data_IF_004537996913
#
_entry.id   IF_004537996913
#
_cell.length_a   1.000
_cell.length_b   1.000
_cell.length_c   1.000
_cell.angle_alpha   90.00
_cell.angle_beta   90.00
_cell.angle_gamma   90.00
#
_symmetry.space_group_name_H-M   'P 1'
#
loop_
_entity.id
_entity.type
_entity.pdbx_description
1 polymer ?
#
# COMPACT_ATOMS: atom_id res chain seq x y z
N UNK A 1 -37.88 -40.80 -44.13
CA UNK A 1 -37.74 -39.40 -43.73
C UNK A 1 -36.62 -39.27 -42.81
N UNK A 2 -35.30 -39.44 -42.62
CA UNK A 2 -34.47 -38.83 -41.87
C UNK A 2 -33.93 -37.54 -41.36
N UNK A 3 -34.13 -36.75 -40.52
CA UNK A 3 -34.50 -35.93 -40.12
C UNK A 3 -32.78 -35.68 -39.26
N UNK A 4 -31.90 -34.81 -40.02
CA UNK A 4 -30.61 -34.54 -39.48
C UNK A 4 -30.52 -33.58 -38.25
N UNK A 5 -30.00 -33.73 -37.13
CA UNK A 5 -29.87 -32.87 -35.80
C UNK A 5 -28.71 -32.45 -36.49
N UNK A 6 -28.62 -31.39 -36.56
CA UNK A 6 -27.70 -30.16 -36.83
C UNK A 6 -26.68 -29.68 -35.02
N UNK A 7 -25.79 -30.35 -34.55
CA UNK A 7 -25.76 -29.78 -33.49
C UNK A 7 -24.63 -29.10 -33.54
N UNK A 8 -24.90 -27.65 -33.33
CA UNK A 8 -23.68 -26.53 -33.35
C UNK A 8 -23.41 -26.37 -31.94
N UNK A 9 -21.85 -26.99 -31.76
CA UNK A 9 -20.54 -26.50 -31.28
C UNK A 9 -20.15 -25.50 -31.36
N UNK A 10 -20.91 -24.88 -30.36
CA UNK A 10 -20.44 -23.18 -29.89
C UNK A 10 -19.08 -23.41 -29.18
N UNK A 11 -17.92 -23.30 -29.78
CA UNK A 11 -16.65 -23.36 -29.43
C UNK A 11 -15.96 -21.96 -28.88
N UNK A 12 -16.88 -22.11 -27.57
CA UNK A 12 -16.24 -20.90 -26.62
C UNK A 12 -14.81 -21.02 -26.57
N UNK A 13 -13.84 -20.18 -27.37
CA UNK A 13 -12.99 -19.51 -27.61
C UNK A 13 -12.57 -18.97 -26.00
N UNK A 14 -12.17 -19.31 -24.84
CA UNK A 14 -12.01 -18.77 -24.26
C UNK A 14 -10.71 -17.79 -24.23
N UNK A 15 -10.55 -16.76 -24.82
CA UNK A 15 -9.52 -15.82 -24.98
C UNK A 15 -8.75 -15.83 -23.68
N UNK A 16 -7.98 -16.14 -23.58
CA UNK A 16 -6.60 -16.25 -23.09
C UNK A 16 -6.38 -15.00 -22.63
N UNK A 17 -7.01 -13.85 -21.84
CA UNK A 17 -6.73 -12.50 -21.85
C UNK A 17 -5.27 -12.11 -20.61
N UNK A 18 -4.35 -11.83 -21.90
CA UNK A 18 -3.24 -11.59 -21.25
C UNK A 18 -3.25 -10.56 -20.75
N UNK A 19 -2.41 -10.80 -19.47
CA UNK A 19 -2.49 -9.44 -18.00
C UNK A 19 -2.49 -8.00 -18.78
N UNK A 20 -3.00 -7.18 -18.34
CA UNK A 20 -3.11 -6.06 -19.18
C UNK A 20 -1.84 -5.36 -18.57
N UNK A 21 -1.60 -5.51 -17.30
CA UNK A 21 -0.65 -5.08 -16.27
C UNK A 21 0.80 -5.71 -16.52
N UNK A 22 1.89 -5.00 -16.74
CA UNK A 22 3.51 -5.38 -17.14
C UNK A 22 3.93 -6.16 -16.36
N UNK A 23 4.50 -6.90 -15.74
CA UNK A 23 5.86 -7.81 -15.03
C UNK A 23 6.67 -7.08 -15.29
N UNK A 24 7.58 -6.47 -13.76
CA UNK A 24 8.60 -5.09 -14.37
C UNK A 24 10.17 -5.74 -13.57
N UNK A 25 9.45 -6.80 -12.61
CA UNK A 25 10.48 -6.99 -11.76
C UNK A 25 10.13 -8.56 -11.37
N UNK A 26 10.89 -9.28 -10.89
CA UNK A 26 10.46 -10.87 -10.36
C UNK A 26 11.47 -10.77 -9.47
N UNK A 27 11.24 -11.68 -7.86
CA UNK A 27 12.71 -11.63 -7.00
C UNK A 27 12.04 -13.28 -6.29
N UNK A 28 13.18 -13.47 -6.59
CA UNK A 28 13.31 -14.65 -5.38
C UNK A 28 13.55 -14.70 -4.05
N UNK A 29 14.50 -13.63 -3.85
CA UNK A 29 15.59 -12.90 -2.45
C UNK A 29 15.98 -11.72 -2.89
N UNK A 30 15.66 -10.99 -1.81
CA UNK A 30 16.25 -9.32 -1.76
C UNK A 30 17.52 -9.23 -1.74
N UNK A 31 18.77 -8.53 -2.10
CA UNK A 31 20.20 -8.44 -2.22
C UNK A 31 20.26 -6.87 -1.87
N UNK A 32 21.03 -7.02 -0.81
CA UNK A 32 21.77 -5.34 -0.85
C UNK A 32 22.82 -4.78 -1.36
N UNK A 33 22.75 -3.36 -1.47
CA UNK A 33 24.31 -2.99 -1.95
C UNK A 33 25.70 -3.40 -0.97
N UNK A 34 26.86 -3.35 -1.12
CA UNK A 34 27.68 -4.06 0.08
C UNK A 34 27.28 -3.46 1.12
N UNK A 35 26.53 -4.20 2.15
CA UNK A 35 26.50 -4.06 3.32
C UNK A 35 28.07 -3.90 3.97
N UNK A 36 28.82 -3.16 4.74
CA UNK A 36 29.56 -3.25 5.51
C UNK A 36 29.49 -4.45 6.88
N UNK A 37 29.50 -5.57 6.64
CA UNK A 37 29.07 -6.39 7.87
C UNK A 37 29.95 -6.76 8.77
N UNK A 38 31.37 -6.11 8.54
CA UNK A 38 32.55 -5.78 9.18
C UNK A 38 31.80 -4.91 10.64
N UNK A 39 31.25 -4.17 10.25
CA UNK A 39 30.40 -2.85 11.52
C UNK A 39 29.54 -3.21 11.85
N UNK A 40 28.81 -4.51 11.77
CA UNK A 40 27.72 -4.84 12.67
C UNK A 40 28.25 -5.72 13.40
N UNK A 41 28.67 -4.92 14.85
CA UNK A 41 29.11 -5.65 16.23
C UNK A 41 28.13 -6.91 16.85
N UNK A 42 28.61 -8.13 16.31
CA UNK A 42 28.03 -9.34 16.72
C UNK A 42 26.73 -9.87 15.60
N UNK A 43 27.06 -11.08 15.20
CA UNK A 43 26.07 -11.87 14.61
C UNK A 43 24.78 -11.52 14.06
N UNK A 44 24.47 -11.02 13.72
CA UNK A 44 23.31 -10.41 12.30
C UNK A 44 23.96 -11.48 11.24
N UNK A 45 23.65 -12.78 11.18
CA UNK A 45 23.63 -13.24 9.97
C UNK A 45 22.59 -12.80 9.53
N UNK A 46 22.61 -12.11 7.94
CA UNK A 46 21.75 -11.44 6.85
C UNK A 46 21.02 -12.87 6.67
N UNK A 47 19.53 -13.17 6.51
CA UNK A 47 19.28 -14.21 6.40
C UNK A 47 18.08 -13.65 5.36
N UNK A 48 18.45 -13.78 4.25
CA UNK A 48 17.38 -13.18 3.08
C UNK A 48 15.81 -13.50 3.49
N UNK A 49 15.76 -15.04 3.59
CA UNK A 49 14.11 -15.53 3.63
C UNK A 49 13.47 -14.83 4.99
N UNK A 50 14.11 -13.49 5.67
CA UNK A 50 13.79 -12.87 6.80
C UNK A 50 13.28 -11.60 6.40
N UNK A 51 13.51 -11.23 4.82
CA UNK A 51 13.20 -9.90 4.08
C UNK A 51 12.10 -10.10 3.19
N UNK A 52 11.28 -9.38 3.30
CA UNK A 52 9.94 -9.23 2.11
C UNK A 52 9.60 -7.78 2.26
N UNK A 53 9.70 -7.23 1.19
CA UNK A 53 8.85 -5.76 0.51
C UNK A 53 7.43 -5.74 1.00
N UNK A 54 7.00 -4.46 1.58
CA UNK A 54 5.63 -4.48 1.72
C UNK A 54 4.93 -3.51 1.39
N UNK A 55 5.60 -2.41 1.35
CA UNK A 55 5.35 -0.91 0.29
C UNK A 55 6.45 -1.20 -0.64
N UNK A 56 6.07 -0.05 -2.04
CA UNK A 56 6.46 0.76 -2.88
C UNK A 56 6.20 2.51 -2.71
N UNK A 57 7.10 3.27 -3.42
CA UNK A 57 6.65 4.33 -4.15
C UNK A 57 7.92 4.63 -4.78
N UNK A 58 7.46 5.51 -6.12
CA UNK A 58 8.24 5.66 -7.23
C UNK A 58 8.73 7.78 -6.90
N UNK A 59 9.84 7.91 -7.66
CA UNK A 59 10.53 8.90 -7.51
C UNK A 59 10.99 9.35 -8.01
N UNK A 60 10.99 9.92 -9.40
CA UNK A 60 11.71 9.62 -10.69
C UNK A 60 12.24 8.89 -11.20
N UNK A 61 13.36 8.31 -11.19
CA UNK A 61 14.14 7.23 -11.17
C UNK A 61 14.82 6.45 -9.75
N UNK A 62 13.79 6.41 -8.17
CA UNK A 62 14.79 5.96 -7.61
C UNK A 62 12.61 4.96 -7.67
N UNK A 63 12.90 4.17 -7.28
CA UNK A 63 11.70 3.26 -7.34
C UNK A 63 11.94 2.69 -5.45
N UNK A 64 11.39 3.16 -4.51
CA UNK A 64 11.63 2.86 -3.03
C UNK A 64 11.17 1.71 -2.70
N UNK A 65 11.98 0.45 -1.92
CA UNK A 65 11.08 -0.75 -1.76
C UNK A 65 11.31 -0.62 -0.13
N UNK A 66 10.06 -0.91 0.94
CA UNK A 66 10.60 -0.91 2.46
C UNK A 66 9.87 -2.25 2.82
N UNK A 67 11.18 -2.77 3.19
CA UNK A 67 11.23 -4.11 3.91
C UNK A 67 11.22 -4.13 5.23
N UNK A 68 10.13 -3.88 5.78
CA UNK A 68 9.95 -3.82 7.95
C UNK A 68 10.57 -4.73 8.46
N UNK A 69 11.19 -4.53 9.62
CA UNK A 69 11.70 -6.00 10.39
C UNK A 69 10.86 -6.64 11.49
N UNK A 70 9.68 -7.42 10.41
CA UNK A 70 9.21 -8.20 10.41
C UNK A 70 9.38 -9.71 11.64
N UNK A 71 10.94 -9.57 11.07
CA UNK A 71 11.72 -10.73 11.80
C UNK A 71 12.50 -10.63 11.94
N UNK A 72 13.59 -10.95 12.62
CA UNK A 72 15.06 -10.90 12.98
C UNK A 72 15.92 -10.82 11.66
N UNK A 73 16.94 -9.70 11.72
CA UNK A 73 18.11 -9.96 11.22
C UNK A 73 17.61 -9.50 9.77
N UNK A 74 17.08 -8.39 9.42
CA UNK A 74 16.32 -7.57 8.64
C UNK A 74 17.49 -6.62 8.88
N UNK A 75 18.82 -6.11 7.72
CA UNK A 75 19.59 -5.60 7.79
C UNK A 75 19.30 -3.94 7.44
N UNK A 76 18.54 -3.86 6.41
CA UNK A 76 17.70 -2.57 5.95
C UNK A 76 16.07 -2.64 5.82
N UNK A 77 15.57 -1.31 6.28
CA UNK A 77 14.15 -1.38 6.33
C UNK A 77 13.32 -0.64 5.13
N UNK A 78 14.63 0.45 4.54
CA UNK A 78 14.01 1.08 3.44
C UNK A 78 15.09 1.62 2.25
N UNK A 79 15.00 0.97 0.85
CA UNK A 79 16.03 0.76 -0.01
C UNK A 79 15.41 1.31 -1.20
N UNK A 80 16.07 1.74 -2.26
CA UNK A 80 15.53 1.59 -3.41
C UNK A 80 16.21 0.85 -4.71
N UNK A 81 15.34 0.37 -5.99
CA UNK A 81 15.65 0.05 -7.48
C UNK A 81 16.01 1.27 -7.89
N UNK A 82 17.34 1.46 -8.87
CA UNK A 82 17.62 2.67 -9.87
C UNK A 82 17.08 2.15 -11.03
N UNK A 83 15.98 3.10 -11.48
CA UNK A 83 15.08 2.44 -12.84
C UNK A 83 15.32 3.23 -14.33
N UNK A 84 16.33 3.92 -13.98
CA UNK A 84 17.25 4.47 -15.40
C UNK A 84 16.94 3.88 -16.37
N UNK A 85 17.21 2.25 -15.93
CA UNK A 85 17.12 1.67 -17.30
C UNK A 85 17.17 0.15 -16.56
N UNK A 86 15.65 -0.05 -16.73
CA UNK A 86 14.85 -1.28 -16.45
C UNK A 86 14.94 -2.40 -16.94
N UNK A 87 15.35 -2.36 -18.45
CA UNK A 87 15.51 -3.50 -19.27
C UNK A 87 17.00 -4.17 -18.69
N UNK A 88 17.98 -3.68 -18.38
CA UNK A 88 19.27 -4.11 -17.98
C UNK A 88 18.90 -5.28 -16.62
N UNK A 89 17.67 -4.98 -16.03
CA UNK A 89 17.50 -6.42 -15.05
C UNK A 89 16.28 -7.42 -15.94
N UNK A 90 16.09 -7.60 -16.50
CA UNK A 90 15.22 -8.59 -17.17
C UNK A 90 16.05 -9.66 -17.01
N UNK A 91 17.11 -9.93 -17.17
CA UNK A 91 17.71 -11.48 -16.92
C UNK A 91 18.55 -11.43 -15.33
N UNK A 92 18.39 -9.99 -14.47
CA UNK A 92 19.14 -9.77 -13.27
C UNK A 92 18.61 -9.50 -12.10
N UNK A 93 18.66 -10.42 -11.29
CA UNK A 93 17.62 -9.65 -9.70
C UNK A 93 18.00 -8.54 -9.32
N UNK A 94 17.76 -7.42 -9.18
CA UNK A 94 18.10 -5.99 -9.05
C UNK A 94 18.84 -5.81 -7.33
N UNK A 95 19.78 -5.12 -7.54
CA UNK A 95 20.54 -4.91 -6.09
C UNK A 95 20.03 -3.58 -5.53
N UNK A 96 19.45 -3.75 -4.33
CA UNK A 96 19.06 -2.64 -3.41
C UNK A 96 19.36 -1.78 -2.61
N UNK A 97 19.51 -0.44 -3.01
CA UNK A 97 20.41 0.94 -2.38
C UNK A 97 19.81 1.22 -1.22
N UNK A 98 20.76 1.07 0.08
CA UNK A 98 19.82 1.70 1.20
C UNK A 98 19.57 3.22 1.54
N UNK A 99 18.80 3.23 1.65
CA UNK A 99 18.10 4.98 1.77
C UNK A 99 17.81 5.56 3.08
N UNK A 100 18.47 6.76 3.38
CA UNK A 100 19.04 7.34 2.48
C UNK A 100 20.76 7.04 2.80
N UNK A 101 20.91 6.15 3.43
CA UNK A 101 22.28 5.50 3.74
C UNK A 101 22.51 4.59 4.31
N UNK A 102 23.62 3.45 4.65
CA UNK A 102 23.55 2.49 5.25
C UNK A 102 23.46 2.64 6.76
N UNK A 103 24.05 3.54 7.08
CA UNK A 103 23.86 4.29 8.87
C UNK A 103 22.71 4.23 9.67
N UNK A 104 21.67 4.44 8.81
CA UNK A 104 20.27 5.01 9.25
C UNK A 104 19.85 3.17 9.47
N UNK A 105 20.41 2.80 9.21
CA UNK A 105 19.27 0.90 9.09
C UNK A 105 19.95 0.38 10.39
N UNK A 106 20.80 1.04 11.24
CA UNK A 106 21.71 -0.01 12.26
C UNK A 106 20.51 0.82 13.61
N UNK A 107 20.53 -0.21 14.65
CA UNK A 107 19.66 -0.03 15.40
C UNK A 107 20.36 0.75 16.62
N UNK A 108 19.38 2.25 16.08
CA UNK A 108 19.70 3.26 17.13
C UNK A 108 18.21 4.54 17.81
N UNK A 109 18.86 4.97 18.76
CA UNK A 109 17.97 5.88 19.09
C UNK A 109 17.70 7.00 18.00
N UNK A 110 17.88 7.27 16.88
CA UNK A 110 17.90 8.25 15.48
C UNK A 110 17.43 7.83 14.35
N UNK A 111 18.14 6.17 14.52
CA UNK A 111 17.75 6.17 12.83
C UNK A 111 16.29 4.85 12.93
N UNK A 112 16.29 4.42 11.64
CA UNK A 112 15.13 3.44 11.38
C UNK A 112 15.39 2.17 11.88
N UNK A 113 13.84 2.39 13.02
CA UNK A 113 14.05 1.09 13.71
C UNK A 113 12.79 0.36 12.99
N UNK A 114 12.31 0.50 12.22
CA UNK A 114 11.45 -0.83 11.27
C UNK A 114 10.49 0.32 10.23
N UNK A 115 10.75 0.75 9.21
CA UNK A 115 9.91 1.46 8.29
C UNK A 115 9.03 0.76 7.54
N UNK A 116 7.66 1.54 7.44
CA UNK A 116 6.49 0.05 7.06
C UNK A 116 5.74 0.92 5.85
N UNK A 117 6.04 1.91 5.79
CA UNK A 117 5.47 3.20 4.50
C UNK A 117 6.06 4.04 4.21
N UNK A 118 6.22 4.35 3.00
CA UNK A 118 6.40 5.99 2.30
C UNK A 118 5.52 6.31 2.15
N UNK A 119 5.75 7.46 1.11
CA UNK A 119 5.55 8.23 0.34
C UNK A 119 5.94 9.54 -0.32
N UNK A 120 6.07 9.64 -1.10
CA UNK A 120 6.61 11.13 -1.47
C UNK A 120 5.29 12.16 -2.31
N UNK A 121 5.77 13.01 -1.72
CA UNK A 121 4.91 14.30 -1.86
C UNK A 121 4.86 14.97 -2.72
N UNK A 122 3.88 16.21 -3.81
CA UNK A 122 4.57 17.01 -4.66
C UNK A 122 4.89 17.73 -4.38
N UNK A 123 6.00 17.91 -3.43
CA UNK A 123 6.92 18.72 -3.02
C UNK A 123 8.32 18.42 -3.04
N UNK A 124 8.40 17.38 -3.34
CA UNK A 124 9.46 16.40 -2.94
C UNK A 124 10.08 16.25 -2.17
N UNK A 125 9.21 16.12 -1.30
CA UNK A 125 9.31 15.35 0.26
C UNK A 125 9.53 13.80 0.35
N UNK A 126 10.29 12.74 0.90
CA UNK A 126 9.91 11.59 1.20
C UNK A 126 9.25 11.45 2.44
N UNK A 127 8.25 11.37 2.82
CA UNK A 127 7.62 10.76 4.00
C UNK A 127 7.63 9.41 4.40
N UNK A 128 8.16 8.99 5.56
CA UNK A 128 8.67 7.82 6.17
C UNK A 128 7.93 7.17 7.54
N UNK A 129 6.90 6.50 7.43
CA UNK A 129 6.68 6.05 8.32
C UNK A 129 7.07 4.59 9.23
N UNK A 130 8.30 4.91 10.35
CA UNK A 130 8.84 3.52 11.07
C UNK A 130 7.64 3.76 12.68
N UNK A 131 6.74 2.30 12.01
CA UNK A 131 6.48 1.86 13.24
C UNK A 131 7.05 1.53 14.55
N UNK A 132 8.29 1.71 15.03
CA UNK A 132 9.41 1.12 15.55
C UNK A 132 9.43 -0.47 16.67
N UNK A 133 8.71 -1.37 15.24
CA UNK A 133 8.67 -2.67 15.77
C UNK A 133 10.09 -3.55 15.25
N UNK A 134 10.66 -4.35 16.08
CA UNK A 134 10.69 -5.61 15.58
C UNK A 134 10.37 -6.94 16.15
N UNK A 135 10.53 -7.81 15.26
CA UNK A 135 9.61 -8.85 15.33
C UNK A 135 8.15 -8.76 16.35
N UNK A 136 7.36 -8.13 15.53
CA UNK A 136 6.00 -7.72 16.31
C UNK A 136 6.12 -6.80 17.77
N UNK A 137 7.58 -7.06 18.41
CA UNK A 137 7.69 -6.03 19.80
C UNK A 137 8.16 -4.69 19.38
N UNK A 138 7.17 -3.85 20.11
CA UNK A 138 8.27 -2.28 20.11
C UNK A 138 8.74 -2.01 20.77
N UNK A 139 9.84 -1.60 20.02
CA UNK A 139 11.39 -1.56 20.27
C UNK A 139 11.41 -0.28 20.48
N UNK A 140 10.87 1.15 19.53
CA UNK A 140 11.10 2.31 19.87
C UNK A 140 9.56 2.98 19.22
N UNK A 141 9.78 4.03 19.86
CA UNK A 141 8.35 5.07 19.41
C UNK A 141 8.24 5.35 18.28
N UNK A 142 7.23 5.13 17.95
CA UNK A 142 6.68 5.29 16.09
C UNK A 142 6.78 6.79 15.63
N UNK A 143 7.73 6.85 14.78
CA UNK A 143 7.85 8.07 14.43
C UNK A 143 7.25 8.53 12.77
N UNK A 144 7.46 9.90 12.52
CA UNK A 144 7.28 10.59 10.79
C UNK A 144 8.89 11.01 10.79
N UNK A 145 10.18 10.37 9.80
CA UNK A 145 10.70 10.82 9.24
C UNK A 145 10.49 12.04 7.73
N UNK A 146 10.63 13.17 7.83
CA UNK A 146 10.35 13.70 5.92
C UNK A 146 11.96 14.19 5.60
N UNK A 147 12.22 13.61 4.39
CA UNK A 147 13.16 14.13 3.62
C UNK A 147 13.49 14.75 2.91
N UNK A 148 14.17 15.53 2.13
CA UNK A 148 14.01 16.11 1.07
C UNK A 148 14.77 15.22 -0.10
N UNK A 149 13.91 15.02 -1.23
CA UNK A 149 14.78 14.05 -2.09
C UNK A 149 15.14 14.55 -3.22
N UNK A 150 15.33 15.86 -3.76
CA UNK A 150 16.62 16.25 -4.39
C UNK A 150 17.87 16.42 -3.57
N UNK A 151 17.94 16.73 -2.42
CA UNK A 151 19.37 16.20 -1.90
C UNK A 151 19.49 15.65 -0.67
N UNK A 152 18.44 14.52 -0.53
CA UNK A 152 18.70 13.52 0.56
C UNK A 152 18.96 14.06 1.81
N UNK A 153 18.53 15.23 2.17
CA UNK A 153 18.70 15.72 3.47
C UNK A 153 17.26 15.36 4.34
N UNK A 154 17.43 15.38 5.26
CA UNK A 154 16.49 15.46 6.51
C UNK A 154 16.18 16.29 7.04
N UNK A 155 14.83 16.66 6.89
CA UNK A 155 14.10 17.90 7.30
C UNK A 155 13.05 17.88 8.69
N UNK A 156 12.45 17.23 9.05
CA UNK A 156 11.88 16.35 10.38
C UNK A 156 12.00 15.47 10.77
N UNK A 157 11.96 15.21 11.76
CA UNK A 157 11.30 13.70 12.49
C UNK A 157 9.44 14.28 13.82
N UNK A 158 8.67 13.62 13.65
CA UNK A 158 8.12 13.80 14.37
C UNK A 158 7.56 12.58 15.10
N UNK A 159 7.38 12.72 16.23
CA UNK A 159 6.90 11.67 17.37
C UNK A 159 5.64 11.44 17.64
N UNK A 160 4.95 9.85 17.40
CA UNK A 160 3.65 9.36 17.55
C UNK A 160 3.40 9.12 18.60
N UNK A 161 4.61 8.56 19.66
CA UNK A 161 4.60 8.10 20.73
C UNK A 161 3.35 8.68 21.69
N UNK A 162 2.78 9.65 21.55
CA UNK A 162 1.66 10.03 22.19
C UNK A 162 0.30 10.13 21.90
N UNK A 163 0.53 9.62 20.84
CA UNK A 163 -0.72 8.51 20.06
C UNK A 163 -0.92 7.24 20.42
N UNK A 164 0.59 6.69 20.59
CA UNK A 164 0.56 5.10 20.57
C UNK A 164 0.07 4.92 21.64
N UNK A 165 -0.75 3.90 22.11
CA UNK A 165 -1.28 2.91 22.35
C UNK A 165 -1.08 1.08 23.00
N UNK A 166 -1.18 0.63 23.66
CA UNK A 166 -1.52 -1.17 23.40
C UNK A 166 -1.89 -1.59 21.86
N UNK A 167 -1.48 -2.28 21.60
CA UNK A 167 -1.71 -2.72 20.66
C UNK A 167 -2.40 -1.76 19.00
N UNK A 168 -1.11 -1.05 19.42
CA UNK A 168 -1.41 0.43 17.86
C UNK A 168 -0.92 -0.71 17.09
N UNK A 169 -1.25 -1.03 15.63
CA UNK A 169 -0.74 -1.45 14.04
C UNK A 169 -1.00 0.08 12.98
N UNK A 170 0.00 0.69 13.12
CA UNK A 170 0.26 1.95 11.70
C UNK A 170 1.03 1.31 10.85
N UNK A 171 0.52 1.07 9.81
CA UNK A 171 1.44 -0.06 8.78
C UNK A 171 1.04 1.03 7.24
N UNK A 172 0.31 2.25 7.44
CA UNK A 172 -0.03 2.60 5.60
C UNK A 172 -0.19 4.51 6.03
N UNK A 173 0.17 4.99 5.39
CA UNK A 173 0.02 6.57 5.46
C UNK A 173 -0.14 6.97 3.98
N UNK A 174 -0.47 8.20 3.88
CA UNK A 174 -1.83 9.09 2.83
C UNK A 174 -1.41 10.53 3.20
N UNK A 175 -1.31 11.00 1.84
CA UNK A 175 -0.39 12.58 1.94
C UNK A 175 -1.66 13.37 1.35
N UNK A 176 -1.84 14.38 2.32
CA UNK A 176 -2.95 15.97 1.68
C UNK A 176 -1.98 16.73 1.71
N UNK A 177 -1.48 17.03 0.32
CA UNK A 177 -0.54 18.53 -0.11
C UNK A 177 -0.82 18.37 -1.65
N UNK A 178 -0.54 20.11 -1.62
CA UNK A 178 -0.95 20.53 -3.06
C UNK A 178 0.91 21.20 -3.28
N UNK A 179 0.90 21.11 -4.43
CA UNK A 179 2.28 22.04 -4.89
C UNK A 179 2.27 23.19 -4.86
N UNK A 180 1.44 24.23 -4.48
CA UNK A 180 0.64 25.55 -4.05
C UNK A 180 0.95 25.68 -2.34
N UNK A 181 0.56 24.90 -1.66
CA UNK A 181 0.77 24.94 -0.25
C UNK A 181 1.30 23.61 0.42
N UNK A 182 2.84 23.47 -0.02
CA UNK A 182 3.40 22.87 0.91
C UNK A 182 3.50 22.73 2.40
N UNK A 183 3.83 23.73 2.82
CA UNK A 183 3.32 24.33 4.27
C UNK A 183 2.20 23.83 4.99
N UNK A 184 1.40 23.73 4.03
CA UNK A 184 -0.08 23.14 4.13
C UNK A 184 -0.48 21.45 4.33
N UNK A 185 0.80 20.49 4.24
CA UNK A 185 0.53 19.10 4.41
C UNK A 185 -0.36 18.48 5.61
N UNK A 186 -0.95 18.10 5.55
CA UNK A 186 -1.51 17.09 6.63
C UNK A 186 -1.06 15.11 6.02
N UNK A 187 -0.17 14.55 6.75
CA UNK A 187 -0.27 12.69 7.26
C UNK A 187 -2.18 12.17 7.83
N UNK A 188 -2.51 11.49 6.70
CA UNK A 188 -3.22 10.58 7.21
C UNK A 188 -2.67 8.97 7.37
N UNK A 189 -2.42 8.34 9.11
CA UNK A 189 -2.40 7.29 9.41
C UNK A 189 -3.03 6.41 9.69
N UNK A 190 -3.78 5.34 9.01
CA UNK A 190 -4.58 4.02 9.79
C UNK A 190 -4.02 3.21 10.56
N UNK A 191 -4.49 3.37 12.14
CA UNK A 191 -4.31 2.28 12.90
C UNK A 191 -5.39 1.06 12.76
N UNK A 192 -4.89 0.04 12.79
CA UNK A 192 -5.82 -1.28 11.93
C UNK A 192 -6.27 -1.82 13.33
N UNK A 193 -5.79 -1.96 13.98
CA UNK A 193 -5.94 -2.44 15.55
C UNK A 193 -6.75 -1.76 16.20
N UNK A 194 -6.25 -0.33 16.72
CA UNK A 194 -7.23 0.14 17.24
C UNK A 194 -8.37 1.02 17.05
N UNK A 195 -8.33 0.96 15.98
CA UNK A 195 -9.75 1.22 14.93
C UNK A 195 -9.57 3.16 15.06
N UNK A 196 -8.56 3.74 14.71
CA UNK A 196 -8.29 4.76 14.88
C UNK A 196 -7.46 5.42 13.38
N UNK A 197 -7.65 7.01 13.03
CA UNK A 197 -7.39 7.67 11.88
C UNK A 197 -6.24 8.52 12.87
N UNK A 198 -5.51 8.58 12.76
CA UNK A 198 -4.17 9.25 13.10
C UNK A 198 -3.83 10.71 12.38
N UNK A 199 -3.68 11.92 12.41
CA UNK A 199 -3.64 12.75 11.74
C UNK A 199 -2.54 13.72 12.08
N UNK A 200 -1.41 13.81 11.00
CA UNK A 200 -0.01 14.82 11.53
C UNK A 200 -0.70 16.13 10.75
N UNK A 201 -0.49 17.13 11.14
CA UNK A 201 -0.17 18.74 10.58
C UNK A 201 1.04 19.06 10.21
N UNK A 202 1.98 19.09 9.58
CA UNK A 202 3.37 19.88 9.17
C UNK A 202 2.96 21.02 9.34
N UNK A 203 1.84 21.84 9.02
CA UNK A 203 2.34 23.42 9.56
C UNK A 203 2.19 23.47 11.12
N UNK A 204 1.60 22.95 11.81
CA UNK A 204 1.53 22.93 13.60
C UNK A 204 2.29 22.20 14.11
N UNK A 205 3.01 21.47 13.29
CA UNK A 205 3.80 20.14 13.75
C UNK A 205 3.31 19.63 14.87
N UNK A 206 1.63 19.12 14.77
CA UNK A 206 1.25 18.43 15.96
C UNK A 206 0.36 17.37 15.16
N UNK A 207 -0.32 16.40 16.17
CA UNK A 207 -0.74 15.50 15.55
C UNK A 207 -2.22 15.13 16.58
N UNK A 208 -3.37 14.30 16.18
CA UNK A 208 -4.56 13.80 16.69
C UNK A 208 -5.07 12.57 15.98
N UNK A 209 -5.80 11.70 17.28
CA UNK A 209 -6.66 10.56 16.73
C UNK A 209 -8.00 10.89 16.45
N UNK A 210 -8.59 10.13 15.33
CA UNK A 210 -10.12 9.86 15.48
C UNK A 210 -10.79 8.98 15.25
N UNK A 211 -11.91 8.63 15.94
CA UNK A 211 -12.33 6.99 16.05
C UNK A 211 -13.93 7.59 15.46
N UNK A 212 -13.90 6.33 14.27
CA UNK A 212 -15.23 6.22 14.06
C UNK A 212 -15.54 4.29 13.73
N UNK A 213 -17.08 4.26 14.02
CA UNK A 213 -17.37 3.28 13.86
C UNK A 213 -16.88 2.38 12.16
N UNK A 214 -17.07 3.32 11.14
CA UNK A 214 -16.33 2.42 10.00
C UNK A 214 -15.15 2.23 9.69
N UNK A 215 -14.36 2.62 11.29
CA UNK A 215 -12.42 2.12 11.04
C UNK A 215 -12.65 0.88 11.59
N UNK A 216 -13.88 -0.18 11.70
CA UNK A 216 -13.99 -1.05 12.95
C UNK A 216 -13.80 -2.39 11.70
N UNK A 217 -13.37 -3.57 12.00
CA UNK A 217 -13.64 -4.77 10.88
C UNK A 217 -14.97 -5.23 11.39
N UNK A 218 -15.36 -5.97 9.58
CA UNK A 218 -16.59 -6.78 10.08
C UNK A 218 -16.07 -8.26 10.01
N UNK A 219 -17.04 -8.23 10.99
CA UNK A 219 -16.73 -9.98 11.62
C UNK A 219 -17.09 -10.83 11.16
N UNK A 220 -17.78 -10.84 9.70
CA UNK A 220 -18.62 -11.60 8.89
C UNK A 220 -17.27 -11.57 7.62
N UNK A 221 -16.40 -10.52 7.64
CA UNK A 221 -14.83 -10.52 6.65
C UNK A 221 -13.89 -11.00 7.43
N UNK A 222 -13.23 -11.23 8.47
CA UNK A 222 -12.21 -11.70 9.14
C UNK A 222 -11.80 -12.73 8.78
N UNK A 223 -12.58 -14.34 8.17
CA UNK A 223 -12.04 -15.12 7.86
C UNK A 223 -11.25 -14.97 6.18
N UNK A 224 -9.85 -15.02 6.49
CA UNK A 224 -9.17 -15.01 5.27
C UNK A 224 -8.36 -16.47 5.09
N UNK A 225 -8.92 -16.80 3.78
CA UNK A 225 -8.15 -18.18 3.12
C UNK A 225 -7.60 -17.80 1.81
N UNK A 226 -6.52 -17.67 1.93
CA UNK A 226 -4.79 -17.38 0.88
C UNK A 226 -4.40 -19.26 0.59
N UNK A 227 -4.59 -19.93 -0.27
CA UNK A 227 -4.22 -20.77 -1.05
C UNK A 227 -4.03 -21.79 0.18
N UNK A 228 -2.88 -22.40 1.19
CA UNK A 228 -3.22 -23.29 2.15
C UNK A 228 -2.87 -22.20 3.37
N UNK A 229 -2.92 -21.26 3.03
CA UNK A 229 -2.87 -20.46 4.77
C UNK A 229 -4.10 -19.72 4.89
N UNK A 230 -5.08 -20.47 6.02
CA UNK A 230 -6.20 -20.20 6.48
C UNK A 230 -6.08 -19.54 8.04
N UNK A 231 -6.85 -18.38 8.56
CA UNK A 231 -6.47 -17.36 9.66
C UNK A 231 -7.79 -16.74 9.51
N UNK A 232 -8.37 -16.01 11.03
CA UNK A 232 -8.71 -14.84 11.29
C UNK A 232 -8.21 -13.32 11.87
N UNK A 233 -8.15 -12.77 11.35
CA UNK A 233 -8.04 -10.73 11.35
C UNK A 233 -9.29 -10.16 11.31
N UNK A 234 -8.95 -9.53 12.50
CA UNK A 234 -9.77 -8.38 13.07
C UNK A 234 -8.80 -6.92 12.92
N UNK A 235 -8.35 -6.62 12.02
CA UNK A 235 -7.76 -5.57 11.32
C UNK A 235 -8.79 -4.71 10.41
N UNK A 236 -8.87 -3.68 11.18
CA UNK A 236 -9.78 -2.76 10.92
C UNK A 236 -9.05 -1.70 9.72
N UNK A 237 -9.37 0.11 10.17
CA UNK A 237 -8.89 0.96 8.73
C UNK A 237 -7.45 0.19 8.15
N UNK A 238 -7.37 0.90 7.04
CA UNK A 238 -6.06 0.08 6.62
C UNK A 238 -5.98 1.16 5.25
N UNK A 239 -6.99 0.64 3.87
CA UNK A 239 -6.87 1.42 2.73
C UNK A 239 -6.85 2.73 3.03
N UNK A 240 -6.67 3.84 2.66
CA UNK A 240 -6.66 4.98 2.12
C UNK A 240 -6.24 5.64 0.55
N UNK A 241 -7.14 6.41 0.20
CA UNK A 241 -6.35 7.07 -1.13
C UNK A 241 -7.91 8.34 -0.95
N UNK A 242 -7.11 9.67 -1.75
CA UNK A 242 -7.50 10.68 -1.70
C UNK A 242 -7.85 11.42 -3.29
N UNK A 243 -9.25 11.51 -3.49
CA UNK A 243 -9.28 12.52 -4.79
C UNK A 243 -8.51 13.61 -4.91
N UNK A 244 -8.54 14.06 -6.22
CA UNK A 244 -8.22 15.76 -6.62
C UNK A 244 -8.90 16.61 -5.82
N UNK A 245 -8.45 17.93 -5.49
CA UNK A 245 -8.51 18.62 -4.77
C UNK A 245 -9.90 19.33 -5.40
N UNK A 246 -10.88 18.90 -4.46
CA UNK A 246 -12.08 20.26 -5.13
C UNK A 246 -12.49 21.51 -4.77
N UNK A 247 -13.41 21.92 -5.43
CA UNK A 247 -13.12 23.62 -5.55
C UNK A 247 -13.57 24.60 -4.01
N UNK A 248 -14.00 23.92 -2.93
CA UNK A 248 -13.69 24.40 -1.82
C UNK A 248 -12.29 24.07 -0.91
N UNK A 249 -11.31 23.48 -2.13
CA UNK A 249 -10.09 23.37 -1.45
C UNK A 249 -9.72 21.85 -0.49
N UNK A 250 -10.87 21.27 -0.35
CA UNK A 250 -10.29 20.17 0.25
C UNK A 250 -10.65 18.82 -0.63
N UNK A 251 -10.38 17.50 -0.36
CA UNK A 251 -10.06 16.16 -0.72
C UNK A 251 -11.39 15.05 -0.13
N UNK A 252 -11.70 14.22 -1.18
CA UNK A 252 -12.55 13.25 -0.27
C UNK A 252 -11.19 12.08 -0.15
N UNK A 253 -11.37 11.77 1.20
CA UNK A 253 -10.79 10.56 1.50
C UNK A 253 -11.65 9.15 1.28
N UNK A 254 -11.09 8.60 0.41
CA UNK A 254 -11.60 6.93 0.45
C UNK A 254 -11.16 6.10 1.59
N UNK A 255 -11.42 5.14 2.06
CA UNK A 255 -11.16 4.12 3.17
C UNK A 255 -11.60 3.02 3.34
N UNK A 256 -10.96 1.99 3.83
CA UNK A 256 -11.94 0.78 3.89
C UNK A 256 -10.86 0.09 4.74
N UNK A 257 -11.63 -0.69 5.69
CA UNK A 257 -11.03 -2.12 6.46
C UNK A 257 -10.48 -2.86 5.81
N UNK A 258 -9.36 -3.85 6.06
CA UNK A 258 -8.78 -5.09 5.52
C UNK A 258 -9.96 -5.97 5.60
N UNK A 259 -10.54 -6.27 6.94
CA UNK A 259 -11.72 -7.11 7.40
C UNK A 259 -12.97 -6.69 7.00
N UNK A 260 -12.97 -6.30 5.77
CA UNK A 260 -14.38 -5.68 5.38
C UNK A 260 -14.35 -5.50 3.90
N UNK A 261 -15.60 -5.91 3.34
CA UNK A 261 -15.84 -5.68 1.81
C UNK A 261 -16.38 -4.13 1.49
N UNK A 262 -17.07 -3.05 2.90
CA UNK A 262 -17.41 -1.94 2.51
C UNK A 262 -16.45 -0.77 2.10
N UNK A 263 -16.88 0.16 1.37
CA UNK A 263 -16.10 1.44 0.89
C UNK A 263 -16.42 2.52 1.44
N UNK A 264 -15.70 3.15 2.12
CA UNK A 264 -16.27 4.31 3.32
C UNK A 264 -15.87 6.10 2.70
N UNK A 265 -16.61 7.16 2.51
CA UNK A 265 -15.47 8.50 2.22
C UNK A 265 -16.31 9.42 3.48
N UNK A 266 -15.35 10.21 3.58
CA UNK A 266 -14.91 11.54 4.37
C UNK A 266 -14.51 12.92 3.68
N UNK A 267 -14.98 14.06 3.85
CA UNK A 267 -14.46 15.36 3.13
C UNK A 267 -13.18 15.32 4.09
N UNK A 268 -12.06 15.65 3.45
CA UNK A 268 -11.00 15.82 4.46
C UNK A 268 -11.12 17.63 5.45
N UNK A 269 -12.21 17.99 5.00
CA UNK A 269 -12.34 19.30 5.54
C UNK A 269 -12.45 19.00 7.26
N UNK A 270 -13.36 17.93 7.28
CA UNK A 270 -13.96 17.49 8.68
C UNK A 270 -12.56 16.57 9.13
N UNK A 271 -11.84 16.00 8.77
CA UNK A 271 -10.40 15.59 9.43
C UNK A 271 -9.62 16.54 9.71
N UNK A 272 -9.62 17.98 8.78
CA UNK A 272 -8.32 18.51 9.15
C UNK A 272 -8.99 19.77 9.73
N UNK A 273 -9.94 20.25 10.47
CA UNK A 273 -10.40 21.04 11.60
C UNK A 273 -9.87 20.62 12.97
N UNK A 274 -9.12 19.63 13.11
CA UNK A 274 -8.76 19.65 14.90
C UNK A 274 -9.76 19.42 15.60
N UNK A 275 -11.09 19.78 15.19
CA UNK A 275 -12.55 19.97 16.54
C UNK A 275 -13.23 18.98 15.93
N UNK A 276 -12.55 17.46 15.72
CA UNK A 276 -13.65 16.32 15.10
C UNK A 276 -14.71 15.69 16.98
N UNK A 277 -15.75 15.63 16.58
CA UNK A 277 -16.48 15.54 17.88
C UNK A 277 -17.46 14.46 16.86
N UNK A 278 -17.08 12.67 17.77
CA UNK A 278 -18.22 12.31 16.95
C UNK A 278 -19.51 11.86 17.24
N UNK A 279 -19.82 13.04 18.32
CA UNK A 279 -21.64 12.93 18.35
C UNK A 279 -22.15 13.96 16.86
N UNK A 280 -21.26 14.87 16.79
CA UNK A 280 -21.32 16.02 15.73
C UNK A 280 -21.31 15.67 14.47
N UNK A 281 -19.82 14.86 14.29
CA UNK A 281 -19.75 14.87 12.90
C UNK A 281 -19.81 12.88 12.54
N UNK A 282 -20.64 12.03 12.66
CA UNK A 282 -20.87 11.24 12.53
C UNK A 282 -21.37 10.73 11.10
N UNK A 283 -22.21 11.84 10.90
CA UNK A 283 -23.04 11.68 10.00
C UNK A 283 -22.33 12.75 8.29
N UNK A 284 -20.84 12.59 8.39
CA UNK A 284 -20.27 12.90 7.45
C UNK A 284 -19.48 12.29 6.90
N UNK A 285 -19.26 11.40 7.61
CA UNK A 285 -19.08 9.56 7.05
C UNK A 285 -19.79 9.20 6.38
N UNK A 286 -19.63 8.30 5.11
CA UNK A 286 -20.28 8.07 4.19
C UNK A 286 -19.97 7.00 3.72
N UNK A 287 -21.38 5.92 3.40
CA UNK A 287 -20.91 4.29 2.94
C UNK A 287 -20.84 4.73 1.54
N UNK A 288 -19.72 4.44 0.96
CA UNK A 288 -19.74 3.79 -0.61
C UNK A 288 -20.70 2.72 -1.25
N UNK A 289 -20.22 1.91 -0.31
CA UNK A 289 -21.50 0.81 -1.02
C UNK A 289 -20.24 -0.61 -0.64
N UNK A 290 -20.56 -1.85 -1.38
CA UNK A 290 -19.68 -3.41 -0.96
C UNK A 290 -19.56 -3.26 -2.39
N UNK A 291 -18.22 -4.16 -1.88
CA UNK A 291 -17.04 -4.50 -2.96
C UNK A 291 -17.56 -6.18 -3.58
N UNK A 292 -19.09 -6.91 -2.49
CA UNK A 292 -19.02 -8.06 -2.83
C UNK A 292 -18.18 -8.99 -2.03
N UNK A 293 -18.15 -10.13 -2.46
CA UNK A 293 -18.38 -11.47 -1.45
C UNK A 293 -16.67 -11.88 -1.87
N UNK A 294 -16.00 -11.85 -0.41
CA UNK A 294 -14.63 -12.50 -0.52
C UNK A 294 -13.86 -11.25 -1.55
N UNK A 295 -14.02 -10.14 -1.22
CA UNK A 295 -13.31 -8.57 -1.78
C UNK A 295 -13.15 -7.86 -0.53
N UNK A 296 -12.11 -8.57 0.15
CA UNK A 296 -11.55 -7.91 1.26
C UNK A 296 -10.25 -7.09 0.67
N UNK A 297 -9.85 -5.80 0.56
CA UNK A 297 -8.37 -5.32 0.03
C UNK A 297 -7.43 -5.05 0.77
N UNK A 298 -6.63 -5.00 0.26
CA UNK A 298 -5.45 -4.49 0.94
C UNK A 298 -5.33 -2.75 0.69
N UNK A 299 -4.34 -2.08 0.37
CA UNK A 299 -3.61 -0.75 -0.18
C UNK A 299 -4.72 -0.26 -0.95
N UNK A 300 -4.75 0.96 -1.16
CA UNK A 300 -5.11 1.21 -2.42
C UNK A 300 -4.41 2.56 -3.03
N UNK A 301 -4.91 3.27 -4.02
CA UNK A 301 -3.91 4.36 -4.42
C UNK A 301 -5.30 5.24 -5.28
N UNK A 302 -6.07 6.42 -5.76
CA UNK A 302 -6.85 6.62 -6.27
C UNK A 302 -5.67 7.81 -7.87
N UNK A 303 -6.13 7.51 -9.12
CA UNK A 303 -5.69 7.85 -10.59
C UNK A 303 -6.45 9.47 -10.37
N UNK A 304 -5.72 11.02 -10.27
CA UNK A 304 -6.10 11.49 -10.61
C UNK A 304 -6.26 12.37 -11.97
N UNK A 305 -6.25 11.80 -12.57
CA UNK A 305 -6.52 11.94 -14.10
C UNK A 305 -8.17 11.28 -14.55
N UNK A 306 -7.80 10.53 -14.47
CA UNK A 306 -9.23 9.22 -14.63
C UNK A 306 -10.15 8.85 -13.79
N UNK A 307 -10.30 9.70 -12.52
CA UNK A 307 -10.78 9.44 -11.63
C UNK A 307 -11.30 8.11 -10.72
N UNK A 308 -9.93 6.99 -11.09
CA UNK A 308 -10.10 5.69 -10.89
C UNK A 308 -9.47 5.27 -9.34
N UNK A 309 -10.10 4.84 -8.32
CA UNK A 309 -9.72 4.11 -7.21
C UNK A 309 -9.54 2.69 -7.61
N UNK A 310 -7.98 2.28 -7.38
CA UNK A 310 -7.77 0.97 -7.17
C UNK A 310 -7.49 0.53 -5.82
N UNK A 311 -7.66 -0.70 -5.54
CA UNK A 311 -7.27 -1.20 -4.37
C UNK A 311 -7.18 -3.25 -4.44
N UNK A 312 -6.33 -3.16 -3.77
CA UNK A 312 -5.17 -4.92 -3.55
C UNK A 312 -6.57 -5.79 -3.04
N UNK A 313 -7.04 -6.85 -4.10
CA UNK A 313 -8.04 -7.67 -3.51
C UNK A 313 -6.78 -8.79 -2.87
N UNK A 314 -7.07 -9.37 -1.19
CA UNK A 314 -6.61 -9.91 -0.89
C UNK A 314 -6.74 -11.46 -0.52
N UNK A 315 -7.65 -11.82 -1.11
CA UNK A 315 -8.11 -13.47 -1.65
C UNK A 315 -7.50 -13.85 -2.61
N UNK A 316 -6.93 -13.01 -3.56
CA UNK A 316 -6.39 -13.31 -5.05
C UNK A 316 -5.37 -12.02 -5.85
N UNK A 317 -4.67 -12.85 -6.18
CA UNK A 317 -3.90 -11.79 -7.07
C UNK A 317 -3.78 -11.11 -8.35
N UNK A 318 -4.74 -10.20 -8.15
CA UNK A 318 -5.85 -9.41 -8.67
C UNK A 318 -6.10 -7.69 -8.09
N UNK A 319 -6.12 -7.26 -8.53
CA UNK A 319 -6.57 -5.79 -8.23
C UNK A 319 -8.35 -5.00 -8.61
N UNK A 320 -9.01 -4.57 -7.64
CA UNK A 320 -10.20 -3.97 -8.27
C UNK A 320 -9.80 -2.67 -8.15
N UNK A 321 -11.22 -2.31 -9.01
CA UNK A 321 -11.01 -0.75 -9.86
C UNK A 321 -12.74 -0.30 -9.59
N UNK A 322 -12.64 0.92 -9.29
CA UNK A 322 -13.76 1.79 -9.43
C UNK A 322 -13.89 3.22 -9.77
N UNK A 323 -14.42 3.51 -10.94
CA UNK A 323 -14.25 4.62 -11.38
C UNK A 323 -15.22 5.57 -10.74
N UNK A 324 -14.98 6.82 -9.89
CA UNK A 324 -15.49 7.33 -9.42
C UNK A 324 -16.65 9.13 -10.29
N UNK A 325 -15.55 9.34 -11.26
CA UNK A 325 -16.01 10.06 -12.22
C UNK A 325 -17.18 9.56 -12.98
N UNK A 326 -17.94 7.93 -13.17
CA UNK A 326 -18.61 7.47 -13.82
C UNK A 326 -20.46 8.17 -13.63
N UNK A 327 -20.03 8.24 -12.35
CA UNK A 327 -21.27 8.58 -11.27
C UNK A 327 -22.04 7.59 -10.76
N UNK A 328 -21.17 6.23 -10.83
CA UNK A 328 -21.98 5.02 -10.69
C UNK A 328 -21.83 4.89 -9.40
N UNK A 329 -22.72 3.94 -8.64
CA UNK A 329 -22.73 3.40 -7.00
C UNK A 329 -21.56 2.76 -7.02
N UNK A 330 -20.79 2.41 -5.74
CA UNK A 330 -19.68 1.60 -5.44
C UNK A 330 -20.71 0.23 -4.55
N UNK A 331 -20.40 -0.48 -5.92
CA UNK A 331 -21.03 -2.27 -5.50
C UNK A 331 -20.66 -3.06 -6.90
N UNK A 332 -20.36 -4.18 -6.76
CA UNK A 332 -20.11 -5.34 -7.22
C UNK A 332 -20.02 -5.33 -8.49
N UNK A 333 -21.22 -4.66 -9.45
CA UNK A 333 -21.49 -4.92 -10.43
C UNK A 333 -21.03 -3.42 -11.42
N UNK A 334 -20.58 -2.59 -10.49
CA UNK A 334 -19.68 -0.75 -11.26
C UNK A 334 -18.16 -1.31 -10.84
N UNK A 335 -18.08 -2.44 -10.41
CA UNK A 335 -16.19 -2.13 -9.66
C UNK A 335 -15.69 -3.43 -10.60
N UNK A 336 -14.34 -3.43 -11.67
CA UNK A 336 -13.80 -4.05 -12.64
C UNK A 336 -12.95 -4.49 -11.36
N UNK A 337 -12.55 -5.68 -12.12
CA UNK A 337 -10.87 -6.90 -11.80
C UNK A 337 -10.10 -6.64 -12.88
N UNK A 338 -8.82 -6.69 -12.29
CA UNK A 338 -7.47 -6.88 -13.03
C UNK A 338 -6.67 -7.86 -12.41
N UNK A 339 -6.59 -8.96 -13.68
CA UNK A 339 -5.74 -10.19 -13.20
C UNK A 339 -4.10 -9.40 -12.93
N UNK A 340 -3.44 -9.79 -12.26
CA UNK A 340 -2.30 -9.47 -12.34
C UNK A 340 -1.14 -10.67 -13.45
N UNK A 341 -1.59 -11.79 -12.22
CA UNK A 341 -0.89 -13.33 -13.16
C UNK A 341 -1.99 -14.24 -12.05
N UNK A 342 -1.49 -15.68 -12.50
CA UNK A 342 -2.21 -17.09 -11.87
C UNK A 342 -1.53 -17.47 -10.58
N UNK A 343 -0.39 -16.45 -9.83
CA UNK A 343 -0.03 -17.18 -8.57
C UNK A 343 -0.96 -16.89 -7.55
N UNK A 344 -1.63 -18.25 -7.05
CA UNK A 344 -2.26 -18.90 -5.93
C UNK A 344 -1.54 -18.78 -4.45
N UNK A 345 -0.16 -18.47 -4.27
CA UNK A 345 -0.31 -17.77 -2.88
C UNK A 345 0.95 -16.52 -2.91
N UNK A 346 0.47 -15.10 -3.53
CA UNK A 346 0.57 -13.99 -3.85
C UNK A 346 -0.56 -12.91 -3.88
N UNK A 347 -0.65 -12.21 -3.03
CA UNK A 347 -1.33 -11.32 -3.29
C UNK A 347 -0.76 -9.43 -3.11
N UNK A 348 -1.98 -8.71 -3.68
CA UNK A 348 -1.13 -7.29 -3.88
C UNK A 348 -1.06 -6.43 -2.55
N UNK A 349 0.30 -6.33 -2.48
CA UNK A 349 0.64 -5.93 -1.17
C UNK A 349 0.08 -4.21 -0.61
N UNK A 350 1.32 -3.91 -2.00
CA UNK A 350 0.77 -2.39 -1.94
C UNK A 350 0.31 -1.76 -3.77
N UNK A 351 -0.51 -1.09 -3.79
CA UNK A 351 -0.85 -0.51 -5.14
C UNK A 351 -0.56 1.40 -4.87
N UNK A 352 -0.06 1.62 -5.92
CA UNK A 352 0.22 3.04 -6.18
C UNK A 352 0.78 3.46 -7.66
N UNK A 353 -0.69 4.74 -7.59
CA UNK A 353 -0.51 5.53 -8.96
C UNK A 353 0.80 6.60 -8.80
N UNK A 354 1.77 6.80 -9.65
CA UNK A 354 3.10 7.51 -9.57
C UNK A 354 2.42 8.57 -10.44
N UNK A 355 2.70 10.10 -10.16
CA UNK A 355 2.63 11.16 -10.90
C UNK A 355 2.71 11.13 -12.12
N UNK A 356 2.85 9.92 -13.01
CA UNK A 356 2.89 10.33 -14.48
C UNK A 356 2.26 9.35 -14.79
N UNK A 357 1.28 8.92 -13.77
CA UNK A 357 0.03 8.11 -14.48
C UNK A 357 0.38 6.43 -14.77
N UNK A 358 1.41 5.98 -13.71
CA UNK A 358 1.67 4.88 -13.90
C UNK A 358 1.35 4.12 -12.20
N UNK A 359 0.47 2.57 -12.92
CA UNK A 359 -0.03 1.80 -11.75
C UNK A 359 1.23 0.83 -11.42
N UNK A 360 1.56 1.18 -10.21
CA UNK A 360 2.64 -0.02 -9.71
C UNK A 360 2.02 -0.46 -8.98
N UNK A 361 1.87 -1.94 -8.81
CA UNK A 361 1.49 -3.36 -7.81
C UNK A 361 2.86 -3.61 -7.53
N UNK A 362 2.84 -3.72 -6.13
CA UNK A 362 3.97 -4.83 -5.29
C UNK A 362 2.92 -5.97 -4.86
N UNK A 363 3.41 -7.21 -5.53
CA UNK A 363 2.85 -8.27 -4.74
C UNK A 363 3.96 -9.26 -4.31
N UNK A 364 3.15 -10.39 -3.43
CA UNK A 364 4.30 -10.74 -2.29
C UNK A 364 3.67 -11.93 -1.85
N UNK A 365 4.57 -13.38 -0.88
CA UNK A 365 3.85 -14.04 -0.20
C UNK A 365 3.89 -14.12 1.01
N UNK A 366 3.64 -12.57 1.10
CA UNK A 366 3.74 -12.36 3.06
C UNK A 366 3.02 -12.98 4.14
N UNK A 367 2.00 -13.92 3.44
CA UNK A 367 0.55 -14.36 4.18
C UNK A 367 1.91 -15.83 4.70
N UNK A 368 2.50 -16.16 3.57
CA UNK A 368 3.14 -17.78 3.85
C UNK A 368 4.80 -17.23 4.84
N UNK A 369 5.27 -15.93 4.00
CA UNK A 369 6.21 -15.35 5.16
C UNK A 369 6.09 -15.40 6.49
N UNK A 370 4.89 -15.19 6.59
CA UNK A 370 4.16 -14.56 8.41
C UNK A 370 4.01 -15.87 8.82
N UNK A 371 3.87 -17.04 8.83
CA UNK A 371 3.90 -18.25 9.21
C UNK A 371 4.57 -19.49 9.11
N UNK A 372 5.84 -19.03 7.58
CA UNK A 372 6.96 -20.30 7.98
C UNK A 372 8.04 -19.08 7.28
N UNK A 373 9.32 -19.96 6.54
CA UNK A 373 9.88 -19.95 5.89
C UNK A 373 9.42 -19.58 4.46
N UNK A 374 9.81 -19.15 3.45
CA UNK A 374 9.35 -18.84 2.52
C UNK A 374 10.53 -20.15 1.33
N UNK A 375 9.96 -20.43 0.42
CA UNK A 375 10.90 -21.18 -0.01
C UNK A 375 11.98 -20.14 -1.21
N UNK A 376 13.58 -20.39 -0.68
CA UNK A 376 14.12 -19.28 -2.03
C UNK A 376 14.20 -19.71 -3.10
N UNK A 377 13.79 -20.97 -4.00
CA UNK A 377 13.73 -21.22 -5.13
C UNK A 377 13.04 -20.73 -5.76
N UNK A 378 12.12 -20.08 -5.31
CA UNK A 378 10.54 -19.99 -5.60
C UNK A 378 10.51 -18.20 -5.81
N UNK A 379 9.78 -17.36 -6.85
CA UNK A 379 9.81 -16.32 -7.02
C UNK A 379 8.57 -16.13 -6.08
N UNK A 380 9.10 -14.96 -4.82
CA UNK A 380 8.20 -14.47 -3.64
C UNK A 380 7.71 -13.12 -3.84
N UNK A 381 8.51 -12.07 -4.57
CA UNK A 381 7.82 -11.24 -4.74
C UNK A 381 7.56 -10.36 -6.68
N UNK A 382 6.56 -10.00 -6.57
CA UNK A 382 6.63 -9.21 -8.17
C UNK A 382 6.12 -7.99 -8.19
N UNK A 383 6.56 -7.28 -8.78
CA UNK A 383 6.50 -5.50 -9.17
C UNK A 383 6.14 -6.16 -10.61
N UNK A 384 4.71 -4.60 -10.67
CA UNK A 384 3.92 -4.56 -11.86
C UNK A 384 3.95 -3.02 -12.25
N UNK A 385 4.40 -3.09 -13.52
CA UNK A 385 4.10 -0.95 -13.76
C UNK A 385 3.66 -1.40 -15.40
N UNK A 386 2.16 -0.49 -15.36
CA UNK A 386 1.67 0.07 -17.00
C UNK A 386 1.34 1.33 -16.62
N UNK A 387 1.20 1.89 -17.65
CA UNK A 387 0.10 3.17 -17.43
C UNK A 387 -0.67 3.05 -17.28
N UNK A 388 -1.66 3.59 -16.50
CA UNK A 388 -3.33 3.57 -15.65
C UNK A 388 -3.81 3.57 -16.98
N UNK A 389 -4.50 4.30 -17.86
CA UNK A 389 -4.99 4.66 -19.38
C UNK A 389 -4.80 2.95 -19.97
N UNK A 390 -3.54 2.38 -19.48
CA UNK A 390 -3.97 1.31 -20.84
C UNK A 390 -4.41 0.24 -19.53
N UNK A 391 -3.85 0.13 -18.42
CA UNK A 391 -4.81 -0.98 -17.32
C UNK A 391 -6.17 -0.89 -17.67
N UNK A 392 -6.96 0.32 -17.60
CA UNK A 392 -8.43 0.38 -17.73
C UNK A 392 -8.93 0.42 -18.66
N UNK A 393 -8.32 0.29 -19.59
CA UNK A 393 -9.01 -0.03 -21.68
C UNK A 393 -9.83 -0.77 -21.60
N UNK A 394 -11.26 -0.36 -21.91
CA UNK A 394 -11.98 -1.50 -22.55
C UNK A 394 -12.66 -2.23 -20.90
N UNK A 395 -12.49 -1.74 -19.69
CA UNK A 395 -12.89 -2.30 -18.60
C UNK A 395 -13.87 -1.34 -18.37
N UNK A 396 -14.96 -1.86 -17.54
CA UNK A 396 -15.89 -1.17 -16.40
C UNK A 396 -15.23 0.18 -16.20
N UNK A 397 -14.01 0.27 -15.60
CA UNK A 397 -13.55 1.39 -14.84
C UNK A 397 -12.99 2.59 -16.58
N UNK A 398 -13.14 1.75 -17.37
CA UNK A 398 -12.64 2.97 -18.33
C UNK A 398 -13.59 3.69 -18.94
N UNK A 399 -14.84 3.33 -18.58
CA UNK A 399 -15.94 4.52 -18.84
C UNK A 399 -15.84 5.88 -18.16
N UNK A 400 -16.13 7.14 -19.29
CA UNK A 400 -16.15 8.11 -18.67
C UNK A 400 -17.54 8.83 -19.00
#
# INVERSE_FOLDING_TARGET
MCKLIYILFTIYLSSVQSSRIKEVFNLKQIYFSPINVTKLKNDTKHEPTNVIPLALERWQNKLFLVTPRFKLDVPVTLSYINITNMESYKNNTPILIPYPNQKMHEISEHNFTSVVKVRADVCDRLWILDNGKINNKQESIPVIHVYDLKTDLHLRTFDLGHLSIVDSDITNIELDVTSSTCEDAYAYIPDSKTYRLLVYSWKTNSSYAITHNFFHFDPLCGDINLGEIHYQTQKGLYGIALSPTARDGFRTIYFHSIASTMGFAVNSRIIRSGNYDNDRNVYDFKVMGNRGTNKQATSSSFDMETGVLFYGLLLKNVLGCWNSYSGEEYNELTQGVISLDNSIDMYPADVRVDRTGNLWVLSNSFQIYSKKDYDQNLINVKIYMTPVRQVIKGSICDEM
#
